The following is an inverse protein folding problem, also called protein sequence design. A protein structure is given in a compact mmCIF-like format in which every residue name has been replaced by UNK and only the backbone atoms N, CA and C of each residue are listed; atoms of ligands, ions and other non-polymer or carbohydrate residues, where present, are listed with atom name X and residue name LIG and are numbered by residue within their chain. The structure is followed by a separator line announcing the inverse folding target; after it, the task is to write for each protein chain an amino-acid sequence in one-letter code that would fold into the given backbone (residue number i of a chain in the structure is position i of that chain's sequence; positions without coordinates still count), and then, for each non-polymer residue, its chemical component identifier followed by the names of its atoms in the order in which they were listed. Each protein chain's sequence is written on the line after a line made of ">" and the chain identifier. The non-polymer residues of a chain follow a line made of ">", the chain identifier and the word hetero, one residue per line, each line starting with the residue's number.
data_IF_119536936764
#
_entry.id   IF_119536936764
#
_cell.length_a   1.000
_cell.length_b   1.000
_cell.length_c   1.000
_cell.angle_alpha   90.00
_cell.angle_beta   90.00
_cell.angle_gamma   90.00
#
_symmetry.space_group_name_H-M   'P 1'
#
loop_
_entity.id
_entity.type
_entity.pdbx_description
1 polymer ?
#
# COMPACT_ATOMS: atom_id res chain seq x y z
N UNK A 1 -4.70 11.54 -21.11
CA UNK A 1 -4.15 11.40 -19.98
C UNK A 1 -3.96 10.05 -19.23
N UNK A 2 -4.06 9.15 -19.82
CA UNK A 2 -3.74 7.62 -19.55
C UNK A 2 -3.10 6.80 -20.10
N UNK A 3 -1.55 7.41 -21.13
CA UNK A 3 -1.16 6.78 -21.23
C UNK A 3 0.33 6.36 -20.17
N UNK A 4 0.36 6.11 -19.41
CA UNK A 4 1.81 5.51 -18.28
C UNK A 4 1.50 4.05 -18.01
N UNK A 5 1.96 3.68 -18.48
CA UNK A 5 1.89 1.63 -18.51
C UNK A 5 2.17 1.82 -16.47
N UNK A 6 2.71 2.23 -15.57
CA UNK A 6 2.69 1.81 -14.58
C UNK A 6 1.21 2.12 -13.73
N UNK A 7 0.37 3.20 -14.07
CA UNK A 7 -0.81 3.36 -13.67
C UNK A 7 -1.61 2.33 -13.94
N UNK A 8 -1.63 2.20 -15.46
CA UNK A 8 -2.64 0.86 -15.88
C UNK A 8 -2.10 -0.40 -14.47
N UNK A 9 -0.74 -0.52 -14.56
CA UNK A 9 -0.30 -1.81 -13.46
C UNK A 9 -1.32 -1.51 -12.19
N UNK A 10 -1.03 -0.79 -11.62
CA UNK A 10 -1.40 -0.06 -10.27
C UNK A 10 -3.28 -0.62 -9.94
N UNK A 11 -3.74 -0.23 -11.40
CA UNK A 11 -5.12 -0.43 -11.36
C UNK A 11 -5.69 -1.96 -11.72
N UNK A 12 -4.62 -2.49 -12.61
CA UNK A 12 -4.99 -3.71 -12.70
C UNK A 12 -4.73 -4.60 -11.21
N UNK A 13 -4.14 -4.24 -10.51
CA UNK A 13 -3.41 -5.33 -9.56
C UNK A 13 -4.54 -4.98 -8.62
N UNK A 14 -4.95 -3.61 -8.05
CA UNK A 14 -6.34 -3.28 -7.77
C UNK A 14 -7.34 -3.98 -8.09
N UNK A 15 -7.71 -4.00 -9.38
CA UNK A 15 -9.02 -4.90 -9.61
C UNK A 15 -9.06 -6.05 -9.49
N UNK A 16 -7.48 -6.50 -9.66
CA UNK A 16 -7.47 -8.44 -9.34
C UNK A 16 -7.62 -8.49 -7.70
N UNK A 17 -7.00 -8.01 -7.03
CA UNK A 17 -7.20 -7.55 -5.45
C UNK A 17 -8.91 -8.20 -5.11
N UNK A 18 -9.36 -6.79 -6.08
CA UNK A 18 -11.27 -6.97 -5.30
C UNK A 18 -11.40 -7.80 -5.53
N UNK A 19 -11.34 -8.23 -7.26
CA UNK A 19 -12.02 -9.37 -7.83
C UNK A 19 -11.15 -10.27 -6.89
N UNK A 20 -10.25 -10.87 -6.34
CA UNK A 20 -10.44 -11.98 -5.38
C UNK A 20 -10.77 -12.29 -4.38
N UNK A 21 -11.37 -11.38 -3.96
CA UNK A 21 -11.79 -11.01 -2.38
C UNK A 21 -13.45 -10.93 -2.22
N UNK A 22 -13.79 -10.57 -3.61
CA UNK A 22 -15.36 -10.67 -4.14
C UNK A 22 -15.87 -12.27 -4.32
N UNK A 23 -14.68 -12.49 -5.04
CA UNK A 23 -14.97 -14.36 -5.34
C UNK A 23 -14.56 -14.88 -4.55
N UNK A 24 -13.78 -14.78 -3.22
CA UNK A 24 -13.11 -15.63 -2.15
C UNK A 24 -14.16 -15.18 -1.12
N UNK A 25 -14.86 -15.76 -0.48
CA UNK A 25 -15.18 -15.32 0.77
C UNK A 25 -14.16 -15.87 1.70
N UNK A 26 -13.42 -14.22 2.86
CA UNK A 26 -12.43 -14.69 2.92
C UNK A 26 -12.35 -15.05 4.63
N UNK A 27 -13.05 -15.06 5.12
CA UNK A 27 -13.84 -15.39 6.62
C UNK A 27 -13.95 -17.49 6.61
N UNK A 28 -14.24 -17.56 5.44
CA UNK A 28 -14.20 -19.54 5.19
C UNK A 28 -12.36 -19.55 4.96
N UNK A 29 -11.69 -18.88 4.37
CA UNK A 29 -10.18 -19.60 3.68
C UNK A 29 -9.34 -19.62 5.07
N UNK A 30 -8.41 -21.16 4.74
CA UNK A 30 -7.32 -21.14 5.28
C UNK A 30 -6.21 -19.77 5.49
N UNK A 31 -5.80 -19.59 6.40
CA UNK A 31 -4.93 -18.61 7.11
C UNK A 31 -3.55 -18.26 5.78
N UNK A 32 -3.14 -19.81 4.92
CA UNK A 32 -2.12 -19.90 3.94
C UNK A 32 -2.98 -18.88 2.76
N UNK A 33 -4.09 -19.02 2.47
CA UNK A 33 -4.57 -18.48 1.54
C UNK A 33 -4.78 -17.09 1.38
N UNK A 34 -4.88 -16.54 3.04
CA UNK A 34 -5.11 -14.99 2.52
C UNK A 34 -3.59 -14.60 2.58
N UNK A 35 -2.77 -14.88 2.11
CA UNK A 35 -1.45 -14.31 2.10
C UNK A 35 -1.45 -13.65 0.50
N UNK A 36 -2.11 -14.34 0.23
CA UNK A 36 -2.83 -14.41 -1.64
C UNK A 36 -2.86 -12.62 -1.70
N UNK A 37 -3.74 -12.61 -0.81
CA UNK A 37 -4.61 -11.19 -1.40
C UNK A 37 -3.81 -9.95 -0.56
N UNK A 38 -3.23 -10.69 0.76
CA UNK A 38 -2.09 -9.92 1.42
C UNK A 38 -0.96 -9.16 0.95
N UNK A 39 -0.11 -10.41 0.02
CA UNK A 39 1.29 -9.77 -1.33
C UNK A 39 0.78 -8.80 -2.05
N UNK A 40 -0.80 -8.91 -2.81
CA UNK A 40 -1.48 -8.02 -3.75
C UNK A 40 -1.50 -7.29 -3.23
N UNK A 41 -2.01 -7.37 -2.47
CA UNK A 41 -2.32 -5.46 -1.33
C UNK A 41 -1.12 -4.51 -1.30
N UNK A 42 -0.13 -5.52 -0.61
CA UNK A 42 0.96 -4.63 -0.57
C UNK A 42 1.87 -4.55 -1.72
N UNK A 43 1.63 -4.83 -3.23
CA UNK A 43 2.16 -4.79 -4.29
C UNK A 43 1.46 -3.28 -4.55
N UNK A 44 0.16 -4.03 -4.53
CA UNK A 44 -0.75 -2.56 -5.14
C UNK A 44 -0.77 -0.88 -4.19
N UNK A 45 -0.39 -1.27 -2.94
CA UNK A 45 0.12 -0.07 -2.40
C UNK A 45 1.24 0.66 -2.54
N UNK A 46 2.17 -0.28 -2.50
CA UNK A 46 3.71 0.21 -3.00
C UNK A 46 3.44 0.83 -4.30
N UNK A 47 2.66 0.22 -5.31
CA UNK A 47 2.98 0.88 -6.64
C UNK A 47 1.84 2.43 -6.77
N UNK A 48 1.09 1.98 -5.57
CA UNK A 48 0.05 3.49 -5.37
C UNK A 48 0.82 4.82 -4.98
N UNK A 49 1.42 4.23 -3.76
CA UNK A 49 2.82 5.10 -3.00
C UNK A 49 3.66 5.86 -4.21
N UNK A 50 4.36 4.76 -4.54
CA UNK A 50 5.53 5.35 -5.76
C UNK A 50 4.89 6.58 -7.06
N UNK A 51 4.01 5.90 -7.67
CA UNK A 51 2.77 6.69 -8.22
C UNK A 51 2.58 8.48 -7.74
N UNK A 52 1.73 8.27 -6.43
CA UNK A 52 1.91 9.53 -5.62
C UNK A 52 2.99 10.23 -5.11
N UNK A 53 4.16 9.41 -4.86
CA UNK A 53 5.15 10.21 -5.05
C UNK A 53 5.53 10.88 -6.56
N UNK A 54 5.74 10.15 -7.47
CA UNK A 54 5.79 10.64 -8.68
C UNK A 54 5.04 11.79 -9.56
N UNK A 55 3.75 11.66 -8.88
CA UNK A 55 2.80 12.90 -9.42
C UNK A 55 2.78 14.52 -8.56
N UNK A 56 3.19 14.01 -7.02
CA UNK A 56 3.21 14.92 -6.11
C UNK A 56 4.86 15.50 -6.22
N UNK A 57 5.48 15.11 -6.21
CA UNK A 57 6.58 15.37 -6.38
C UNK A 57 7.18 15.77 -7.77
N UNK A 58 7.73 17.05 -8.18
CA UNK A 58 8.34 17.45 -9.52
C UNK A 58 9.55 17.05 -9.64
N UNK A 59 10.01 15.88 -10.15
CA UNK A 59 11.19 15.43 -11.10
C UNK A 59 12.68 15.19 -10.33
N UNK A 60 13.20 15.77 -9.14
CA UNK A 60 14.30 15.95 -8.98
C UNK A 60 15.01 16.00 -7.33
N UNK A 61 14.03 15.85 -6.29
CA UNK A 61 15.14 15.76 -5.16
C UNK A 61 14.88 14.10 -4.63
N UNK A 62 15.62 13.10 -4.63
CA UNK A 62 16.16 12.33 -3.94
C UNK A 62 15.15 11.07 -3.90
N UNK A 63 15.09 10.27 -5.61
CA UNK A 63 14.43 9.28 -5.56
C UNK A 63 14.73 7.86 -4.71
N UNK A 64 15.88 8.27 -4.03
CA UNK A 64 16.67 7.17 -3.44
C UNK A 64 15.37 6.94 -1.74
N UNK A 65 15.39 8.13 -0.94
CA UNK A 65 14.83 8.40 -0.13
C UNK A 65 13.15 8.02 -0.27
N UNK A 66 12.42 8.54 -1.13
CA UNK A 66 11.62 8.29 -1.72
C UNK A 66 11.29 6.54 -1.57
N UNK A 67 11.87 5.96 -2.00
CA UNK A 67 12.21 4.39 -2.77
C UNK A 67 11.78 3.43 -1.12
N UNK A 68 12.63 3.85 -0.59
CA UNK A 68 12.96 3.48 0.97
C UNK A 68 11.98 3.68 1.79
N UNK A 69 11.46 4.95 2.01
CA UNK A 69 9.98 5.15 2.43
C UNK A 69 8.48 4.92 2.22
N UNK A 70 9.02 4.66 0.59
CA UNK A 70 8.06 3.66 -0.25
C UNK A 70 7.29 2.39 0.31
N UNK A 71 9.07 1.78 0.40
CA UNK A 71 8.76 0.49 0.74
C UNK A 71 9.04 0.08 2.56
N UNK A 72 9.29 0.40 3.17
CA UNK A 72 9.13 1.13 4.77
C UNK A 72 7.33 1.15 5.23
N UNK A 73 6.84 2.04 4.58
CA UNK A 73 5.54 2.17 4.53
C UNK A 73 4.45 0.82 3.87
N UNK A 74 5.19 0.37 3.20
CA UNK A 74 4.17 -0.71 2.32
C UNK A 74 4.04 -2.16 3.17
N UNK A 75 5.49 -2.07 3.90
CA UNK A 75 6.06 -3.34 4.55
C UNK A 75 5.18 -2.83 6.21
N UNK A 76 5.04 -1.79 6.72
CA UNK A 76 4.57 -1.68 7.98
C UNK A 76 3.00 -2.04 8.06
N UNK A 77 2.35 -1.05 6.30
CA UNK A 77 0.76 -1.69 6.94
C UNK A 77 0.10 -2.72 6.12
N UNK A 78 1.18 -3.34 5.22
CA UNK A 78 0.92 -4.81 4.67
C UNK A 78 0.88 -6.11 6.13
N UNK A 79 2.07 -5.67 6.88
CA UNK A 79 2.04 -6.26 8.24
C UNK A 79 0.92 -5.88 8.96
N UNK A 80 0.75 -4.45 9.23
CA UNK A 80 -0.32 -4.43 9.95
C UNK A 80 -1.76 -4.95 9.85
N UNK A 81 -2.23 -4.96 8.23
CA UNK A 81 -3.19 -5.54 7.65
C UNK A 81 -3.65 -7.01 8.32
N UNK A 82 -2.05 -7.67 8.04
CA UNK A 82 -2.19 -8.99 8.35
C UNK A 82 -2.26 -9.56 9.75
N UNK A 83 -1.93 -8.96 10.34
CA UNK A 83 -2.05 -9.26 12.00
C UNK A 83 -3.45 -9.14 12.27
N UNK A 84 -3.77 -7.65 11.77
CA UNK A 84 -5.31 -7.54 11.33
C UNK A 84 -6.43 -8.58 11.58
N UNK A 85 -5.91 -9.17 10.15
CA UNK A 85 -6.51 -10.56 9.26
C UNK A 85 -6.54 -11.77 10.64
N UNK A 86 -5.41 -11.97 11.24
CA UNK A 86 -5.12 -12.72 12.07
C UNK A 86 -6.61 -12.50 13.00
N UNK A 87 -6.67 -11.12 13.92
CA UNK A 87 -7.40 -11.24 14.75
C UNK A 87 -6.37 -10.13 16.18
N UNK A 88 -5.19 -10.52 15.77
CA UNK A 88 -3.77 -10.04 16.57
C UNK A 88 -4.08 -8.72 16.89
N UNK A 89 -4.54 -7.78 15.99
CA UNK A 89 -4.40 -6.34 15.90
C UNK A 89 -5.83 -5.63 15.80
N UNK A 90 -6.29 -4.95 16.81
CA UNK A 90 -7.46 -3.82 16.49
C UNK A 90 -7.62 -2.95 15.28
N UNK A 91 -8.97 -2.92 15.07
CA UNK A 91 -8.75 -1.91 14.03
C UNK A 91 -8.33 -0.50 14.15
N UNK A 92 -8.11 0.12 15.72
CA UNK A 92 -7.92 1.04 16.30
C UNK A 92 -6.28 1.76 15.98
N UNK A 93 -6.23 0.37 16.22
CA UNK A 93 -4.06 0.49 15.93
C UNK A 93 -3.73 0.57 14.22
N UNK A 94 -4.87 -0.36 13.23
CA UNK A 94 -4.19 0.11 11.95
C UNK A 94 -4.97 1.60 11.80
N UNK A 95 -6.16 1.91 12.16
CA UNK A 95 -5.99 3.63 11.53
C UNK A 95 -5.24 4.26 11.76
N UNK A 96 -4.01 4.22 13.40
CA UNK A 96 -2.99 5.04 14.19
C UNK A 96 -1.63 4.68 12.91
N UNK A 97 -1.89 3.55 12.45
CA UNK A 97 -0.32 3.00 11.39
C UNK A 97 -1.07 4.08 9.98
N UNK A 98 -2.33 3.88 9.84
CA UNK A 98 -2.40 5.14 8.55
C UNK A 98 -2.66 6.23 8.72
N UNK A 99 -2.87 6.73 9.59
CA UNK A 99 -2.61 8.37 10.16
C UNK A 99 -0.98 8.61 10.46
N UNK A 100 -0.20 7.88 10.58
CA UNK A 100 1.39 7.76 11.59
C UNK A 100 2.02 7.93 9.77
N UNK A 101 1.48 7.26 8.84
CA UNK A 101 1.89 6.88 7.56
C UNK A 101 1.53 8.15 6.41
N UNK A 102 0.38 8.97 6.68
CA UNK A 102 0.00 10.04 5.76
C UNK A 102 0.90 11.34 6.46
N UNK A 103 1.07 11.21 7.70
CA UNK A 103 1.90 12.52 8.43
C UNK A 103 3.15 12.42 8.61
N UNK A 104 3.65 11.14 8.29
CA UNK A 104 4.81 10.84 7.53
C UNK A 104 5.33 10.82 6.17
N UNK A 105 4.53 10.99 5.21
CA UNK A 105 4.44 11.35 4.05
C UNK A 105 4.34 12.65 3.76
N UNK A 106 3.77 13.60 4.72
CA UNK A 106 3.27 14.67 4.54
C UNK A 106 4.69 15.83 5.14
N UNK A 107 5.55 14.85 6.13
CA UNK A 107 6.71 15.52 6.28
C UNK A 107 7.73 15.39 5.57
N UNK A 108 7.44 14.15 5.21
CA UNK A 108 8.96 14.13 3.62
C UNK A 108 8.82 14.81 3.00
N UNK A 109 7.60 15.04 2.01
CA UNK A 109 6.82 15.75 1.14
C UNK A 109 7.28 17.16 0.99
N UNK A 110 6.86 17.83 2.61
CA UNK A 110 7.36 19.06 2.99
C UNK A 110 8.50 19.58 3.01
N UNK A 111 9.45 18.69 3.65
CA UNK A 111 11.22 18.66 3.76
C UNK A 111 11.80 18.41 2.89
N UNK A 112 11.62 18.26 1.73
CA UNK A 112 12.12 17.96 0.02
C UNK A 112 11.82 19.21 -0.51
N UNK A 113 10.99 19.97 -0.30
CA UNK A 113 10.83 21.48 -1.09
C UNK A 113 11.73 22.54 -0.39
#
# INVERSE_FOLDING_TARGET
>A
MFRNPRVIKTVVLWALLISFMLFTRPEKLPVGVLVVPLILFGLALYMTLRLAFEVLQRKDSNRGRQRLFAIIMTLAVTVCVGLQSIGELSPRDFITVLLLSGISYFYVARNTK
#
